data_IF_341550854863
#
_entry.id   IF_341550854863
#
_cell.length_a   1.000
_cell.length_b   1.000
_cell.length_c   1.000
_cell.angle_alpha   90.00
_cell.angle_beta   90.00
_cell.angle_gamma   90.00
#
_symmetry.space_group_name_H-M   'P 1'
#
loop_
_entity.id
_entity.type
_entity.pdbx_description
1 polymer ?
#
# COMPACT_ATOMS: atom_id res chain seq x y z
N UNK A 1 18.96 -31.45 -8.08
CA UNK A 1 18.17 -31.47 -9.21
C UNK A 1 18.08 -29.99 -9.25
N UNK A 2 18.52 -29.48 -10.49
CA UNK A 2 18.63 -27.77 -10.87
C UNK A 2 17.08 -27.46 -10.99
N UNK A 3 16.16 -26.73 -10.81
CA UNK A 3 15.03 -26.48 -11.46
C UNK A 3 15.35 -25.37 -12.41
N UNK A 4 14.94 -26.57 -14.04
CA UNK A 4 14.82 -25.74 -14.71
C UNK A 4 14.02 -24.00 -14.91
N UNK A 5 13.96 -23.21 -14.82
CA UNK A 5 13.00 -21.63 -15.03
C UNK A 5 12.32 -22.27 -15.91
N UNK A 6 10.90 -22.38 -15.38
CA UNK A 6 9.75 -22.27 -16.51
C UNK A 6 10.10 -21.40 -17.57
N UNK A 7 9.94 -21.99 -18.58
CA UNK A 7 10.04 -21.05 -19.94
C UNK A 7 9.19 -20.12 -19.84
N UNK A 8 9.82 -18.77 -20.18
CA UNK A 8 9.29 -17.45 -20.41
C UNK A 8 8.05 -17.39 -21.28
N UNK A 9 8.08 -18.08 -22.47
CA UNK A 9 6.92 -18.59 -22.78
C UNK A 9 5.82 -19.57 -22.26
N UNK A 10 6.33 -20.16 -21.70
CA UNK A 10 4.92 -20.61 -20.58
C UNK A 10 4.50 -19.28 -19.61
N UNK A 11 5.15 -18.83 -19.40
CA UNK A 11 4.55 -17.79 -18.72
C UNK A 11 3.57 -16.93 -19.54
N UNK A 12 4.16 -16.37 -20.99
CA UNK A 12 3.69 -16.41 -21.78
C UNK A 12 2.01 -16.40 -22.19
N UNK A 13 2.15 -17.44 -22.23
CA UNK A 13 1.20 -18.51 -22.83
C UNK A 13 -0.14 -18.69 -21.19
N UNK A 14 -0.25 -18.67 -19.91
CA UNK A 14 -0.33 -18.56 -19.23
C UNK A 14 -1.08 -17.01 -18.71
N UNK A 15 -0.19 -16.11 -19.17
CA UNK A 15 -0.73 -14.57 -19.00
C UNK A 15 -1.53 -14.38 -20.15
N UNK A 16 -1.50 -15.15 -21.61
CA UNK A 16 -2.42 -14.98 -22.65
C UNK A 16 -4.23 -15.47 -22.28
N UNK A 17 -3.78 -16.89 -21.70
CA UNK A 17 -5.09 -17.71 -21.94
C UNK A 17 -6.13 -16.77 -20.25
N UNK A 18 -5.21 -15.86 -19.29
CA UNK A 18 -5.93 -15.35 -18.56
C UNK A 18 -6.03 -14.08 -18.81
N UNK A 19 -5.86 -13.35 -20.11
CA UNK A 19 -6.57 -12.44 -20.75
C UNK A 19 -8.32 -12.60 -20.91
N UNK A 20 -8.80 -13.40 -19.83
CA UNK A 20 -10.33 -13.57 -20.60
C UNK A 20 -11.04 -13.25 -19.04
N UNK A 21 -11.32 -12.24 -18.38
CA UNK A 21 -12.11 -12.07 -17.85
C UNK A 21 -12.45 -11.65 -16.38
N UNK A 22 -11.78 -10.78 -15.59
CA UNK A 22 -12.26 -9.92 -14.20
C UNK A 22 -13.74 -9.70 -14.33
N UNK A 23 -14.37 -9.43 -15.22
CA UNK A 23 -15.84 -9.30 -15.42
C UNK A 23 -16.33 -10.84 -15.20
N UNK A 24 -16.09 -11.57 -15.72
CA UNK A 24 -16.72 -12.52 -15.81
C UNK A 24 -16.09 -13.74 -14.36
N UNK A 25 -15.29 -13.36 -13.86
CA UNK A 25 -14.68 -13.76 -12.78
C UNK A 25 -15.42 -13.35 -11.38
N UNK A 26 -15.56 -11.89 -11.68
CA UNK A 26 -16.29 -11.26 -10.37
C UNK A 26 -18.00 -11.83 -10.45
N UNK A 27 -18.59 -11.90 -12.10
CA UNK A 27 -20.12 -12.20 -12.06
C UNK A 27 -20.32 -14.13 -11.50
N UNK A 28 -18.94 -14.97 -11.65
CA UNK A 28 -19.35 -16.24 -10.73
C UNK A 28 -18.79 -15.75 -9.58
N UNK A 29 -18.04 -15.12 -8.71
CA UNK A 29 -17.51 -15.24 -7.41
C UNK A 29 -18.80 -15.69 -6.46
N UNK A 30 -18.70 -16.23 -5.76
CA UNK A 30 -19.28 -16.30 -4.16
C UNK A 30 -18.83 -15.12 -3.29
N UNK A 31 -19.89 -14.57 -3.19
CA UNK A 31 -19.53 -12.84 -2.59
C UNK A 31 -19.89 -12.82 -1.08
N UNK A 32 -20.81 -14.17 -0.57
CA UNK A 32 -20.90 -14.02 1.16
C UNK A 32 -19.85 -14.12 1.71
N UNK A 33 -19.05 -14.07 1.65
CA UNK A 33 -17.61 -13.59 2.23
C UNK A 33 -17.28 -12.78 2.50
N UNK A 34 -17.72 -11.99 1.11
CA UNK A 34 -16.88 -10.44 0.87
C UNK A 34 -17.85 -9.57 1.73
N UNK A 35 -16.87 -8.16 2.59
CA UNK A 35 -17.20 -6.81 2.64
C UNK A 35 -18.58 -6.29 1.92
N UNK A 36 -19.51 -5.83 2.73
CA UNK A 36 -20.64 -5.37 1.36
C UNK A 36 -20.10 -4.18 0.98
N UNK A 37 -19.78 -3.28 1.06
CA UNK A 37 -18.68 -1.95 1.01
C UNK A 37 -17.63 -2.48 -0.35
N UNK A 38 -16.80 -3.36 -0.05
CA UNK A 38 -15.67 -3.97 -0.84
C UNK A 38 -16.89 -4.72 -2.42
N UNK A 39 -17.67 -5.28 -2.05
CA UNK A 39 -19.06 -5.59 -3.10
C UNK A 39 -19.32 -4.53 -4.07
N UNK A 40 -19.62 -3.22 -3.53
CA UNK A 40 -20.21 -2.17 -3.66
C UNK A 40 -19.13 -1.52 -4.88
N UNK A 41 -18.31 -1.46 -4.53
CA UNK A 41 -16.95 -0.98 -4.64
C UNK A 41 -15.92 -1.27 -6.06
N UNK A 42 -16.57 -2.93 -5.83
CA UNK A 42 -16.04 -3.48 -6.90
C UNK A 42 -16.88 -4.07 -8.28
N UNK A 43 -18.21 -3.83 -7.79
CA UNK A 43 -19.85 -3.77 -8.77
C UNK A 43 -19.59 -2.20 -10.00
N UNK A 44 -19.14 -1.14 -8.93
CA UNK A 44 -18.88 0.08 -9.76
C UNK A 44 -17.80 0.14 -10.83
N UNK A 45 -16.94 -0.46 -9.77
CA UNK A 45 -15.43 -0.76 -11.02
C UNK A 45 -15.81 -1.26 -12.38
N UNK A 46 -16.52 -2.35 -12.28
CA UNK A 46 -16.73 -3.36 -13.20
C UNK A 46 -18.24 -2.49 -14.14
N UNK A 47 -18.93 -1.92 -13.68
CA UNK A 47 -19.72 -1.31 -14.17
C UNK A 47 -19.09 0.02 -15.10
N UNK A 48 -18.42 1.10 -14.40
CA UNK A 48 -17.21 1.63 -15.46
C UNK A 48 -16.43 1.39 -16.66
N UNK A 49 -16.59 -0.19 -16.32
CA UNK A 49 -15.74 -0.80 -17.57
C UNK A 49 -14.23 -0.61 -17.17
N UNK A 50 -14.37 0.06 -16.82
CA UNK A 50 -12.48 0.68 -16.35
C UNK A 50 -11.28 -0.29 -16.48
N UNK A 51 -12.09 -1.85 -15.63
CA UNK A 51 -11.24 -2.84 -15.47
C UNK A 51 -10.82 -3.03 -16.98
N UNK A 52 -10.94 -2.84 -18.27
CA UNK A 52 -10.42 -2.87 -19.71
C UNK A 52 -9.32 -1.83 -20.06
N UNK A 53 -8.86 -0.97 -19.33
CA UNK A 53 -8.00 -0.42 -19.31
C UNK A 53 -6.73 -1.01 -17.98
N UNK A 54 -7.02 -1.59 -17.30
CA UNK A 54 -6.47 -2.14 -16.16
C UNK A 54 -5.26 -2.75 -16.80
N UNK A 55 -4.12 -3.15 -16.90
CA UNK A 55 -3.07 -3.76 -17.22
C UNK A 55 -3.13 -5.33 -16.76
N UNK A 56 -2.65 -6.09 -17.56
CA UNK A 56 -2.86 -7.89 -17.34
C UNK A 56 -2.56 -8.27 -15.92
N UNK A 57 -1.25 -7.48 -15.45
CA UNK A 57 -0.81 -7.67 -13.92
C UNK A 57 -1.53 -7.92 -13.14
N UNK A 58 -2.00 -6.13 -13.23
CA UNK A 58 -3.13 -6.13 -12.24
C UNK A 58 -4.55 -6.36 -12.22
N UNK A 59 -4.59 -6.79 -13.34
CA UNK A 59 -6.24 -8.10 -14.08
C UNK A 59 -6.26 -9.26 -12.36
N UNK A 60 -4.88 -9.35 -12.94
CA UNK A 60 -4.45 -10.66 -12.51
C UNK A 60 -4.05 -11.00 -10.67
N UNK A 61 -3.56 -9.77 -10.53
CA UNK A 61 -3.60 -9.79 -8.61
C UNK A 61 -4.97 -9.19 -8.26
N UNK A 62 -5.62 -8.77 -8.75
CA UNK A 62 -7.11 -8.56 -8.29
C UNK A 62 -7.61 -9.44 -7.68
N UNK A 63 -7.98 -10.41 -9.22
CA UNK A 63 -8.34 -11.70 -9.05
C UNK A 63 -7.91 -13.06 -7.68
N UNK A 64 -6.52 -12.62 -7.95
CA UNK A 64 -6.02 -13.22 -6.84
C UNK A 64 -6.12 -12.83 -5.77
N UNK A 65 -5.91 -11.65 -5.20
CA UNK A 65 -6.42 -10.90 -3.76
C UNK A 65 -8.23 -11.14 -3.67
N UNK A 66 -8.79 -11.38 -4.37
CA UNK A 66 -10.10 -11.80 -4.11
C UNK A 66 -10.35 -13.19 -3.47
N UNK A 67 -9.53 -13.87 -4.21
CA UNK A 67 -9.47 -15.46 -3.76
C UNK A 67 -8.76 -15.71 -2.11
N UNK A 68 -7.96 -14.94 -2.52
CA UNK A 68 -7.36 -14.94 -0.86
C UNK A 68 -8.75 -14.57 0.33
N UNK A 69 -9.10 -13.68 -0.50
CA UNK A 69 -10.09 -12.61 0.72
C UNK A 69 -10.77 -13.82 1.24
N UNK A 70 -11.57 -14.62 0.44
CA UNK A 70 -12.80 -15.26 0.21
C UNK A 70 -12.47 -16.71 0.85
N UNK A 71 -11.41 -17.54 0.89
CA UNK A 71 -10.54 -18.59 1.14
C UNK A 71 -10.11 -18.16 2.38
N UNK A 72 -9.75 -17.03 3.04
CA UNK A 72 -9.83 -16.87 4.52
C UNK A 72 -10.66 -15.94 5.70
N UNK A 73 -11.13 -16.61 6.73
CA UNK A 73 -11.73 -16.53 7.42
C UNK A 73 -12.12 -14.77 7.95
N UNK A 74 -13.06 -14.26 7.01
CA UNK A 74 -13.40 -12.77 7.40
C UNK A 74 -13.04 -12.01 8.61
N UNK A 75 -12.15 -12.32 9.17
CA UNK A 75 -11.77 -11.45 10.38
C UNK A 75 -11.26 -10.00 9.91
N UNK A 76 -11.67 -8.80 10.49
CA UNK A 76 -10.86 -7.86 9.91
C UNK A 76 -9.36 -8.04 10.10
N UNK A 77 -8.95 -8.48 11.35
CA UNK A 77 -7.38 -9.07 10.78
C UNK A 77 -7.07 -9.74 9.62
N UNK A 78 -7.45 -10.49 9.19
CA UNK A 78 -7.39 -11.46 7.86
C UNK A 78 -6.93 -10.74 7.08
N UNK A 79 -8.28 -9.76 6.86
CA UNK A 79 -8.37 -9.04 5.59
C UNK A 79 -6.82 -8.08 5.56
N UNK A 80 -6.64 -7.56 6.63
CA UNK A 80 -5.66 -6.31 6.64
C UNK A 80 -4.26 -7.15 6.72
N UNK A 81 -4.10 -8.42 7.23
CA UNK A 81 -2.88 -9.21 6.46
C UNK A 81 -2.79 -9.59 5.09
N UNK A 82 -3.74 -9.57 4.83
CA UNK A 82 -3.88 -10.13 3.47
C UNK A 82 -3.56 -8.90 2.62
N UNK A 83 -3.66 -7.32 2.71
CA UNK A 83 -3.51 -6.14 2.29
C UNK A 83 -2.08 -5.72 2.50
N UNK A 84 -1.30 -6.37 3.75
CA UNK A 84 -0.36 -5.82 4.19
C UNK A 84 0.90 -7.08 3.03
N UNK A 85 0.02 -8.49 2.99
CA UNK A 85 1.61 -9.09 2.42
C UNK A 85 1.35 -9.13 1.28
N UNK A 86 -0.06 -8.89 0.50
CA UNK A 86 0.08 -9.05 -1.06
C UNK A 86 0.69 -7.77 -1.77
N UNK A 87 0.94 -6.49 -0.87
CA UNK A 87 1.70 -5.12 -1.10
C UNK A 87 2.94 -5.24 -0.59
N UNK A 88 3.52 -6.03 0.40
CA UNK A 88 4.69 -6.12 0.46
C UNK A 88 6.06 -6.45 -0.37
N UNK A 89 6.76 -5.15 -0.55
CA UNK A 89 7.65 -5.21 -1.28
C UNK A 89 8.63 -6.62 -1.65
N UNK A 90 9.51 -7.12 -2.22
CA UNK A 90 9.76 -8.22 -2.44
C UNK A 90 11.27 -7.50 -1.65
N UNK A 91 12.17 -8.07 -0.39
CA UNK A 91 13.87 -7.66 -0.60
C UNK A 91 14.47 -7.58 -1.65
N UNK A 92 15.23 -6.63 -2.06
CA UNK A 92 15.72 -6.08 -3.07
C UNK A 92 17.01 -6.55 -2.76
N UNK A 93 17.49 -7.16 -1.92
CA UNK A 93 18.32 -7.83 -1.35
C UNK A 93 19.41 -8.93 -1.92
N UNK A 94 20.25 -9.37 -2.35
CA UNK A 94 20.13 -11.21 -2.79
C UNK A 94 20.96 -11.82 -1.42
N UNK A 95 20.73 -12.66 -1.16
CA UNK A 95 21.27 -13.37 0.16
C UNK A 95 22.39 -13.82 0.22
N UNK A 96 23.83 -13.37 -0.96
CA UNK A 96 25.00 -13.27 -0.43
C UNK A 96 24.97 -11.86 0.35
N UNK A 97 24.60 -11.15 -0.62
CA UNK A 97 24.60 -9.61 -0.14
C UNK A 97 24.40 -9.67 1.70
N UNK A 98 23.48 -10.29 1.93
CA UNK A 98 22.55 -10.09 3.12
C UNK A 98 23.32 -10.88 4.12
N UNK A 99 24.19 -12.06 3.72
CA UNK A 99 25.25 -12.73 4.31
C UNK A 99 26.37 -11.77 4.83
N UNK A 100 27.14 -11.49 3.96
CA UNK A 100 28.29 -10.69 4.20
C UNK A 100 27.81 -9.35 5.01
N UNK A 101 26.48 -8.97 4.72
CA UNK A 101 26.54 -7.64 5.51
C UNK A 101 26.20 -7.90 6.80
N UNK A 102 25.09 -9.23 7.43
CA UNK A 102 25.12 -9.91 8.58
C UNK A 102 26.53 -10.17 9.68
N UNK A 103 27.71 -9.98 8.59
CA UNK A 103 28.61 -10.34 9.19
C UNK A 103 29.47 -8.83 10.04
N UNK A 104 29.18 -7.62 9.61
CA UNK A 104 29.08 -6.45 9.80
C UNK A 104 28.18 -5.90 11.30
N UNK A 105 27.21 -6.74 11.11
CA UNK A 105 26.01 -6.27 11.96
C UNK A 105 25.37 -7.37 13.41
N UNK A 106 26.57 -8.28 13.40
CA UNK A 106 26.39 -9.73 13.76
C UNK A 106 26.00 -9.29 15.30
N UNK A 107 26.44 -8.28 16.50
CA UNK A 107 25.93 -8.19 17.46
C UNK A 107 24.60 -7.46 17.47
N UNK A 108 24.04 -6.43 17.00
CA UNK A 108 23.20 -5.77 16.57
C UNK A 108 21.81 -6.43 15.61
N UNK A 109 22.02 -7.74 15.33
CA UNK A 109 20.93 -8.57 14.94
C UNK A 109 20.86 -9.69 15.65
N UNK A 110 19.44 -9.12 17.02
CA UNK A 110 18.69 -10.35 17.96
C UNK A 110 18.00 -11.29 16.78
N UNK A 111 17.80 -12.12 17.01
CA UNK A 111 16.24 -12.87 16.46
C UNK A 111 15.41 -12.76 16.96
N UNK A 112 14.65 -11.87 16.25
CA UNK A 112 13.43 -11.59 16.78
C UNK A 112 12.25 -13.05 17.17
N UNK A 113 12.23 -13.45 17.88
CA UNK A 113 11.62 -15.19 17.95
C UNK A 113 10.13 -14.60 17.54
N UNK A 114 9.41 -13.73 18.17
CA UNK A 114 8.15 -12.74 18.10
C UNK A 114 7.97 -12.96 16.68
N UNK A 115 8.83 -12.53 15.89
CA UNK A 115 8.60 -12.19 14.54
C UNK A 115 7.94 -13.38 13.74
N UNK A 116 8.66 -14.82 13.98
CA UNK A 116 8.50 -16.20 13.43
C UNK A 116 6.41 -16.14 14.15
N UNK A 117 6.30 -16.12 15.16
CA UNK A 117 5.34 -16.13 15.95
C UNK A 117 4.19 -15.21 15.13
N UNK A 118 4.54 -13.82 14.81
CA UNK A 118 3.39 -12.75 14.01
C UNK A 118 3.32 -13.26 12.96
N UNK A 119 4.66 -13.95 12.13
CA UNK A 119 4.94 -13.83 10.75
C UNK A 119 5.26 -15.00 10.40
N UNK A 120 4.79 -16.55 10.23
CA UNK A 120 5.18 -17.75 10.19
C UNK A 120 5.76 -18.22 8.84
N UNK A 121 5.12 -17.80 7.91
CA UNK A 121 6.01 -17.72 6.42
C UNK A 121 6.99 -17.10 6.33
N UNK A 122 7.56 -16.36 7.33
CA UNK A 122 9.12 -16.02 7.27
C UNK A 122 10.45 -16.81 7.52
N UNK A 123 10.90 -17.07 6.74
CA UNK A 123 12.04 -18.43 7.14
C UNK A 123 12.98 -17.79 8.11
N UNK A 124 14.04 -18.11 8.52
CA UNK A 124 14.87 -17.64 9.22
C UNK A 124 16.30 -16.46 8.91
N UNK A 125 16.62 -17.01 7.58
CA UNK A 125 17.30 -16.25 6.65
C UNK A 125 16.42 -14.92 5.65
N UNK A 126 15.06 -15.27 6.14
CA UNK A 126 14.04 -13.96 5.54
C UNK A 126 14.29 -13.18 6.97
N UNK A 127 13.70 -13.46 7.90
CA UNK A 127 13.95 -12.71 9.00
C UNK A 127 15.29 -12.02 9.48
N UNK A 128 16.59 -12.61 9.49
CA UNK A 128 18.01 -12.01 9.42
C UNK A 128 18.11 -10.80 8.26
N UNK A 129 17.60 -11.14 6.88
CA UNK A 129 17.79 -10.05 6.16
C UNK A 129 16.47 -8.80 6.49
N UNK A 130 15.26 -8.81 6.83
CA UNK A 130 14.48 -8.02 6.96
C UNK A 130 15.22 -7.47 8.09
N UNK A 131 15.43 -7.83 9.27
CA UNK A 131 16.35 -7.40 10.83
C UNK A 131 17.19 -6.35 10.00
N UNK A 132 18.07 -6.84 8.61
CA UNK A 132 19.38 -6.15 8.59
C UNK A 132 18.98 -5.35 8.03
N UNK A 133 17.87 -4.92 7.02
CA UNK A 133 16.88 -3.81 6.25
C UNK A 133 16.34 -2.58 7.21
N UNK A 134 15.99 -2.98 7.83
CA UNK A 134 15.23 -2.16 9.33
C UNK A 134 16.99 -1.65 10.02
N UNK A 135 17.38 -2.27 10.39
CA UNK A 135 18.58 -1.54 11.09
C UNK A 135 19.38 -0.56 9.93
N UNK A 136 19.78 -0.65 8.87
CA UNK A 136 20.30 0.13 7.57
C UNK A 136 19.36 1.13 7.53
N UNK A 137 18.06 0.80 7.31
CA UNK A 137 17.14 2.11 7.03
C UNK A 137 17.07 3.17 8.22
N UNK A 138 17.13 2.49 9.54
CA UNK A 138 17.13 2.81 10.54
C UNK A 138 18.08 3.92 11.11
N UNK A 139 19.26 3.44 10.63
CA UNK A 139 20.80 3.98 10.90
C UNK A 139 20.74 5.22 10.01
N UNK A 140 20.44 5.45 8.76
CA UNK A 140 20.15 6.10 7.72
C UNK A 140 19.54 6.99 8.39
N UNK A 141 17.91 7.08 8.51
CA UNK A 141 17.29 8.01 9.08
C UNK A 141 17.57 8.54 10.18
N UNK A 142 18.05 8.28 11.05
CA UNK A 142 17.92 8.32 12.43
C UNK A 142 18.65 9.61 12.87
N UNK A 143 19.84 9.98 12.04
CA UNK A 143 20.61 11.39 11.79
C UNK A 143 19.99 12.47 11.08
N UNK A 144 19.00 11.92 10.49
CA UNK A 144 18.32 12.81 9.77
C UNK A 144 17.26 13.89 10.41
N UNK A 145 16.74 14.74 10.12
CA UNK A 145 16.06 15.87 11.03
C UNK A 145 14.63 15.52 10.79
N UNK A 146 14.06 14.74 10.04
CA UNK A 146 12.93 13.99 9.83
C UNK A 146 12.59 13.01 10.67
N UNK A 147 13.66 12.39 11.07
CA UNK A 147 13.33 11.63 12.18
C UNK A 147 12.68 12.09 13.60
N UNK A 148 13.11 13.57 13.96
CA UNK A 148 12.36 13.90 15.05
C UNK A 148 11.01 13.50 14.68
N UNK A 149 10.07 13.95 14.16
CA UNK A 149 8.57 13.65 13.92
C UNK A 149 8.20 11.99 13.75
N UNK A 150 9.16 11.07 14.57
CA UNK A 150 8.80 9.59 14.29
C UNK A 150 7.66 9.63 15.99
N UNK A 151 7.82 10.02 16.80
CA UNK A 151 6.71 9.91 17.87
C UNK A 151 5.38 10.99 17.08
N UNK A 152 5.32 11.77 15.95
CA UNK A 152 4.01 12.15 16.00
C UNK A 152 3.52 11.00 14.56
N UNK A 153 3.92 10.35 14.00
CA UNK A 153 3.16 9.44 13.22
C UNK A 153 2.35 8.43 13.94
N UNK A 154 1.44 8.12 12.97
CA UNK A 154 0.45 6.96 13.46
C UNK A 154 0.98 5.76 13.19
N UNK A 155 1.56 4.89 14.15
CA UNK A 155 1.80 3.51 14.06
C UNK A 155 1.23 2.20 13.98
N UNK A 156 0.02 2.35 14.42
CA UNK A 156 -1.03 1.34 14.13
C UNK A 156 -1.25 0.50 12.93
N UNK A 157 -1.02 1.58 11.88
CA UNK A 157 -1.18 0.65 10.82
C UNK A 157 -0.12 0.00 10.17
N UNK A 158 0.91 0.31 10.82
CA UNK A 158 2.52 -0.68 10.00
C UNK A 158 3.25 -1.36 11.33
N UNK A 159 2.55 -1.00 12.52
CA UNK A 159 2.71 -2.30 13.32
C UNK A 159 1.91 -3.71 13.42
N UNK A 160 0.82 -3.22 13.39
CA UNK A 160 -0.33 -4.28 13.27
C UNK A 160 -0.25 -5.56 12.12
N UNK A 161 0.76 -5.27 11.06
CA UNK A 161 0.72 -6.41 10.06
C UNK A 161 1.97 -6.56 9.35
N UNK A 162 3.08 -5.60 9.82
CA UNK A 162 4.15 -5.38 9.17
C UNK A 162 5.33 -6.16 10.43
N UNK A 163 6.37 -6.84 9.75
CA UNK A 163 7.54 -6.94 10.78
C UNK A 163 7.74 -5.96 11.47
N UNK A 164 8.05 -6.02 12.85
CA UNK A 164 8.62 -5.08 13.28
C UNK A 164 9.76 -5.36 14.29
N UNK A 165 11.17 -4.34 13.98
CA UNK A 165 12.36 -5.09 15.00
C UNK A 165 11.82 -3.52 16.17
N UNK A 166 12.83 -3.39 17.69
CA UNK A 166 12.40 -2.89 18.34
C UNK A 166 13.98 -2.80 18.36
N UNK A 167 14.49 -1.12 18.23
CA UNK A 167 16.01 -0.67 18.47
C UNK A 167 16.06 0.87 18.95
N UNK A 168 16.85 1.04 20.07
CA UNK A 168 16.94 2.11 20.49
C UNK A 168 15.67 2.56 21.49
N UNK A 169 14.59 1.90 22.09
CA UNK A 169 13.47 1.81 22.48
C UNK A 169 12.21 2.64 21.49
N UNK A 170 12.75 2.22 20.51
CA UNK A 170 11.42 2.71 19.15
C UNK A 170 11.26 1.77 18.56
N UNK A 171 10.15 1.25 18.45
CA UNK A 171 9.38 -0.39 17.34
C UNK A 171 9.31 0.45 15.84
N UNK A 172 10.10 -0.11 15.16
CA UNK A 172 10.25 -0.07 13.46
C UNK A 172 9.69 -0.56 12.74
N UNK A 173 9.50 -0.31 11.71
CA UNK A 173 8.61 -1.11 10.45
C UNK A 173 9.59 -0.82 9.10
N UNK A 174 9.87 -1.87 8.13
CA UNK A 174 10.58 -1.32 7.03
C UNK A 174 8.87 -0.16 6.23
N UNK A 175 8.55 -0.42 6.19
CA UNK A 175 7.34 0.14 5.70
C UNK A 175 7.22 1.85 6.00
N UNK A 176 7.24 2.20 7.70
CA UNK A 176 6.91 3.36 8.28
C UNK A 176 8.83 4.11 8.09
N UNK A 177 9.90 3.16 7.94
CA UNK A 177 10.81 4.37 7.53
C UNK A 177 11.03 4.49 6.04
N UNK A 178 10.46 3.45 5.11
CA UNK A 178 10.16 3.83 3.55
C UNK A 178 9.57 5.27 3.59
N UNK A 179 8.05 5.01 3.94
CA UNK A 179 7.42 6.50 3.92
C UNK A 179 7.62 7.46 5.06
N UNK A 180 8.49 7.30 5.52
CA UNK A 180 9.11 9.14 6.32
C UNK A 180 10.15 9.54 5.56
N UNK A 181 10.55 8.47 4.82
CA UNK A 181 11.83 9.05 3.91
C UNK A 181 11.46 9.87 2.00
N UNK A 182 10.27 8.36 2.48
CA UNK A 182 9.14 9.32 0.49
C UNK A 182 8.32 10.64 1.53
N UNK A 183 8.22 10.51 2.76
CA UNK A 183 7.62 12.36 3.55
C UNK A 183 8.63 13.25 3.43
N UNK A 184 10.11 13.07 3.60
CA UNK A 184 10.79 13.63 3.79
C UNK A 184 11.27 14.49 1.80
N UNK A 185 11.15 13.34 1.03
CA UNK A 185 11.79 14.21 -0.34
C UNK A 185 10.02 14.87 -0.90
N UNK A 186 9.06 14.25 -0.39
CA UNK A 186 8.13 15.51 -0.63
C UNK A 186 8.15 16.95 -0.25
N UNK A 187 8.20 16.79 1.08
CA UNK A 187 8.37 18.13 2.42
C UNK A 187 9.85 19.05 1.36
N UNK A 188 10.97 18.40 1.15
CA UNK A 188 11.97 19.04 0.41
C UNK A 188 11.38 19.52 -1.23
N UNK A 189 11.09 19.07 -1.83
CA UNK A 189 10.34 19.31 -3.23
C UNK A 189 9.38 20.53 -2.84
N UNK A 190 8.67 20.54 -2.27
CA UNK A 190 7.39 21.32 -1.50
C UNK A 190 7.46 22.62 -0.83
N UNK A 191 8.48 22.51 -0.61
CA UNK A 191 9.25 23.41 0.95
C UNK A 191 9.01 25.14 0.09
N UNK A 192 8.45 25.78 -0.72
CA UNK A 192 8.14 26.75 -1.39
C UNK A 192 7.11 26.89 -1.56
N UNK A 193 5.84 26.02 -1.32
CA UNK A 193 4.52 25.83 -1.20
C UNK A 193 3.34 26.34 0.33
N UNK A 194 3.43 27.66 0.22
CA UNK A 194 3.02 28.51 1.50
C UNK A 194 1.21 28.51 2.19
N UNK A 195 0.56 27.20 1.34
CA UNK A 195 -0.32 26.53 1.05
C UNK A 195 -0.98 25.27 1.15
N UNK A 196 -2.20 24.58 1.79
CA UNK A 196 -2.35 23.28 1.60
C UNK A 196 -2.14 23.00 0.81
N UNK A 197 -1.50 21.45 0.60
CA UNK A 197 -0.90 20.62 -0.48
C UNK A 197 -1.88 19.79 -1.07
N UNK A 198 -2.05 19.97 -2.20
CA UNK A 198 -2.93 18.62 -3.27
C UNK A 198 -2.23 17.45 -3.54
N UNK A 199 -2.12 16.59 -2.93
CA UNK A 199 -1.44 15.66 -3.05
C UNK A 199 -2.45 14.51 -4.08
N UNK A 200 -1.77 13.70 -5.09
CA UNK A 200 -2.30 12.43 -6.02
C UNK A 200 -1.37 11.46 -5.47
N UNK A 201 -1.94 10.02 -5.27
CA UNK A 201 -1.52 9.11 -4.93
C UNK A 201 -1.91 8.04 -5.95
N UNK A 202 -1.39 6.99 -6.90
CA UNK A 202 -1.74 6.18 -7.85
C UNK A 202 -0.92 4.98 -7.35
N UNK A 203 -1.83 3.98 -6.55
CA UNK A 203 -1.33 2.58 -6.45
C UNK A 203 -1.49 3.08 -4.65
N UNK A 204 -2.29 3.11 -4.10
CA UNK A 204 -1.60 3.49 -2.61
C UNK A 204 -1.10 2.38 -1.78
N UNK A 205 -2.45 0.96 -2.40
CA UNK A 205 -2.51 0.14 -1.77
C UNK A 205 -3.28 -0.11 -0.34
N UNK A 206 -2.57 -0.50 0.88
CA UNK A 206 -3.03 -0.31 2.31
C UNK A 206 -3.08 1.41 2.54
N UNK A 207 -2.61 2.42 1.64
CA UNK A 207 -2.46 3.70 1.58
C UNK A 207 -1.08 3.49 3.42
N UNK A 208 -0.16 3.25 3.01
CA UNK A 208 1.06 3.34 4.23
C UNK A 208 1.73 5.02 3.79
N UNK A 209 1.53 5.21 2.69
CA UNK A 209 2.15 6.46 2.48
C UNK A 209 1.52 7.91 2.88
N UNK A 210 0.08 7.61 2.13
CA UNK A 210 -0.97 8.62 3.08
C UNK A 210 -1.28 8.76 4.15
N UNK A 211 -0.88 7.59 5.18
CA UNK A 211 -1.08 7.55 6.24
C UNK A 211 0.35 8.37 7.02
N UNK A 212 1.55 8.42 6.28
CA UNK A 212 2.68 8.86 7.20
C UNK A 212 2.44 10.64 6.81
N UNK A 213 2.34 10.99 5.68
CA UNK A 213 1.55 12.39 5.37
C UNK A 213 0.71 13.14 6.12
N UNK A 214 -0.50 12.04 6.43
CA UNK A 214 -1.43 12.50 6.90
C UNK A 214 -1.10 13.09 8.42
N UNK A 215 -0.07 11.75 8.60
CA UNK A 215 0.03 12.15 10.27
C UNK A 215 1.48 13.52 10.84
N UNK A 216 2.34 13.66 9.61
CA UNK A 216 3.02 14.97 9.87
C UNK A 216 2.48 15.89 9.32
N UNK A 217 1.63 16.38 8.40
CA UNK A 217 1.16 17.39 7.46
C UNK A 217 -0.72 17.73 7.93
N UNK A 218 -0.40 18.65 8.37
CA UNK A 218 -2.14 19.30 9.12
C UNK A 218 -3.04 19.56 7.98
N UNK A 219 -2.21 20.63 6.76
CA UNK A 219 -3.18 21.03 5.44
C UNK A 219 -2.79 20.22 4.38
N UNK A 220 -3.11 19.36 4.26
CA UNK A 220 -3.18 18.64 3.20
C UNK A 220 -4.45 17.66 2.57
N UNK A 221 -4.84 18.08 1.28
CA UNK A 221 -6.01 17.21 0.37
C UNK A 221 -5.13 16.36 -0.01
N UNK A 222 -5.68 14.99 0.06
CA UNK A 222 -5.49 13.78 -0.36
C UNK A 222 -6.08 12.85 -1.63
N UNK A 223 -5.79 12.69 -2.60
CA UNK A 223 -6.52 11.79 -3.40
C UNK A 223 -5.75 10.78 -3.93
N UNK A 224 -6.62 9.32 -3.20
CA UNK A 224 -5.88 7.96 -3.41
C UNK A 224 -6.86 7.63 -4.72
N UNK A 225 -5.99 7.44 -6.01
CA UNK A 225 -6.13 6.62 -6.94
C UNK A 225 -6.33 5.61 -7.29
N UNK A 226 -6.72 3.93 -6.68
CA UNK A 226 -5.95 2.53 -6.93
C UNK A 226 -7.72 1.83 -7.35
N UNK A 227 -7.61 0.59 -7.27
CA UNK A 227 -8.20 -0.48 -8.14
C UNK A 227 -8.51 -1.07 -6.83
N UNK A 228 -9.52 -2.03 -6.89
CA UNK A 228 -10.13 -2.72 -6.07
C UNK A 228 -9.22 -4.28 -5.88
N UNK A 229 -8.91 -4.98 -4.64
CA UNK A 229 -9.86 -4.32 -3.58
C UNK A 229 -8.88 -3.45 -2.62
N UNK A 230 -7.88 -3.02 -3.43
CA UNK A 230 -6.67 -2.38 -2.64
C UNK A 230 -7.16 -0.64 -2.25
N UNK A 231 -8.27 -0.26 -2.61
CA UNK A 231 -9.01 1.26 -2.63
C UNK A 231 -9.89 1.06 -1.38
N UNK A 232 -10.70 -0.55 -1.20
CA UNK A 232 -11.58 -0.43 -0.17
C UNK A 232 -10.42 -0.80 1.32
N UNK A 233 -9.27 -0.90 1.19
CA UNK A 233 -8.43 -1.41 2.31
C UNK A 233 -7.55 0.28 2.66
N UNK A 234 -6.70 0.83 1.87
CA UNK A 234 -6.80 2.19 2.19
C UNK A 234 -8.06 3.07 2.90
N UNK A 235 -8.94 2.56 1.98
CA UNK A 235 -10.10 4.16 2.63
C UNK A 235 -10.59 3.42 4.08
N UNK A 236 -10.76 1.97 4.19
CA UNK A 236 -10.96 1.54 5.54
C UNK A 236 -9.87 1.68 6.49
N UNK A 237 -8.70 1.63 6.61
CA UNK A 237 -7.75 1.98 7.23
C UNK A 237 -7.80 3.87 7.33
N UNK A 238 -7.44 4.29 6.30
CA UNK A 238 -7.59 5.37 6.81
C UNK A 238 -8.58 6.31 7.13
N UNK A 239 -9.70 6.04 7.10
CA UNK A 239 -10.96 6.08 7.94
C UNK A 239 -10.88 5.60 9.38
N UNK A 240 -10.22 4.94 9.91
CA UNK A 240 -10.27 4.38 10.88
C UNK A 240 -8.91 4.87 12.00
N UNK A 241 -7.72 5.75 11.21
CA UNK A 241 -6.98 5.80 11.54
C UNK A 241 -7.16 7.81 11.82
N UNK A 242 -7.79 8.76 10.65
CA UNK A 242 -8.15 9.98 10.69
C UNK A 242 -9.50 10.03 11.23
N UNK A 243 -10.03 9.68 11.93
CA UNK A 243 -11.55 9.84 12.48
C UNK A 243 -12.16 11.33 11.97
N UNK A 244 -11.62 12.36 12.46
CA UNK A 244 -11.41 13.55 12.36
C UNK A 244 -11.29 14.32 10.50
N UNK A 245 -11.30 13.68 9.71
CA UNK A 245 -10.95 14.07 8.41
C UNK A 245 -11.91 13.89 7.55
N UNK A 246 -12.84 14.53 6.88
CA UNK A 246 -13.36 14.60 5.88
C UNK A 246 -13.03 14.00 4.83
N UNK A 247 -13.64 12.42 4.55
CA UNK A 247 -13.27 11.52 3.92
C UNK A 247 -14.88 10.70 2.92
N UNK A 248 -14.54 10.81 1.33
CA UNK A 248 -15.14 10.38 0.76
C UNK A 248 -14.77 9.61 -0.60
N UNK A 249 -15.60 9.34 -1.22
CA UNK A 249 -15.21 8.49 -2.23
C UNK A 249 -16.03 8.65 -3.57
N UNK A 250 -15.27 9.15 -5.02
CA UNK A 250 -15.84 9.66 -6.15
C UNK A 250 -16.22 8.18 -7.01
N UNK A 251 -16.31 6.94 -6.84
CA UNK A 251 -16.44 6.09 -7.45
C UNK A 251 -16.94 6.30 -8.42
N UNK A 252 -18.80 6.60 -8.45
CA UNK A 252 -19.55 7.08 -9.36
C UNK A 252 -19.39 8.33 -10.40
N UNK A 253 -18.88 9.02 -9.85
CA UNK A 253 -18.90 10.67 -10.33
C UNK A 253 -18.61 10.51 -11.86
N UNK A 254 -19.11 10.72 -12.68
CA UNK A 254 -18.35 10.90 -14.37
C UNK A 254 -18.41 12.78 -14.68
N UNK A 255 -19.25 13.26 -13.74
CA UNK A 255 -18.87 14.98 -14.35
C UNK A 255 -17.47 15.56 -13.33
N UNK A 256 -17.48 16.41 -14.32
CA UNK A 256 -15.95 17.39 -13.99
C UNK A 256 -16.16 18.01 -12.54
N UNK A 257 -17.67 19.10 -12.86
CA UNK A 257 -17.94 19.93 -11.65
C UNK A 257 -17.85 19.16 -10.51
N UNK A 258 -18.67 17.70 -10.37
CA UNK A 258 -19.34 17.10 -9.23
C UNK A 258 -17.98 16.73 -8.88
N UNK A 259 -17.07 16.39 -9.82
CA UNK A 259 -15.47 15.61 -9.16
C UNK A 259 -14.47 16.73 -8.44
N UNK A 260 -15.12 17.75 -8.78
CA UNK A 260 -14.17 19.14 -8.61
C UNK A 260 -14.64 19.83 -7.34
N UNK A 261 -15.98 19.29 -6.72
CA UNK A 261 -16.66 19.83 -5.87
C UNK A 261 -16.51 19.21 -4.67
N UNK A 262 -16.40 17.41 -5.37
CA UNK A 262 -15.89 16.68 -4.31
C UNK A 262 -14.48 16.41 -3.65
N UNK A 263 -13.96 16.91 -4.31
CA UNK A 263 -12.45 17.29 -4.26
C UNK A 263 -12.20 18.49 -3.28
N UNK A 264 -12.97 19.96 -3.30
CA UNK A 264 -12.85 20.66 -2.53
C UNK A 264 -13.26 20.60 -0.95
N UNK A 265 -14.82 19.76 -1.18
CA UNK A 265 -15.05 19.66 0.09
C UNK A 265 -14.67 18.64 0.61
N UNK A 266 -13.61 17.69 0.89
CA UNK A 266 -13.13 16.76 1.20
C UNK A 266 -11.91 16.37 1.96
N UNK A 267 -11.05 16.28 2.56
CA UNK A 267 -10.06 15.90 3.26
C UNK A 267 -8.80 14.66 2.36
N UNK A 268 -9.47 13.80 2.34
CA UNK A 268 -9.14 12.61 1.52
C UNK A 268 -10.41 11.86 0.66
N UNK A 269 -10.20 12.14 -0.70
CA UNK A 269 -10.97 11.38 -1.83
C UNK A 269 -10.76 10.18 -2.57
N UNK A 270 -11.45 9.35 -2.45
CA UNK A 270 -10.98 7.89 -2.96
C UNK A 270 -11.48 7.76 -4.33
N UNK A 271 -10.68 7.68 -5.49
CA UNK A 271 -11.19 7.72 -6.80
C UNK A 271 -10.61 6.16 -7.78
N UNK A 272 -10.97 5.72 -8.74
CA UNK A 272 -10.42 4.61 -9.59
C UNK A 272 -9.26 5.96 -10.54
N UNK A 273 -8.60 4.85 -10.80
CA UNK A 273 -7.66 5.57 -11.71
C UNK A 273 -8.05 6.24 -13.58
N UNK A 274 -9.06 5.75 -14.12
CA UNK A 274 -9.66 6.09 -15.11
C UNK A 274 -10.50 7.68 -14.66
N UNK A 275 -10.54 8.08 -13.12
CA UNK A 275 -11.22 9.56 -12.91
C UNK A 275 -10.27 10.15 -12.79
N UNK A 276 -9.18 10.60 -12.53
CA UNK A 276 -8.21 12.00 -12.76
C UNK A 276 -8.42 12.64 -13.71
N UNK A 277 -8.70 12.03 -15.11
CA UNK A 277 -9.25 13.03 -16.10
C UNK A 277 -10.53 13.92 -15.64
N UNK A 278 -11.08 13.88 -14.80
CA UNK A 278 -11.90 14.35 -14.15
C UNK A 278 -11.36 15.75 -13.63
N UNK A 279 -10.29 15.75 -13.01
CA UNK A 279 -9.93 16.66 -12.33
C UNK A 279 -9.24 17.93 -13.19
N UNK A 280 -9.41 19.17 -13.05
CA UNK A 280 -8.98 20.15 -13.17
C UNK A 280 -7.57 20.30 -13.94
N UNK A 281 -6.56 20.59 -15.10
CA UNK A 281 -5.38 20.82 -14.85
C UNK A 281 -4.42 21.73 -13.78
N UNK A 282 -3.50 20.98 -13.29
CA UNK A 282 -2.81 21.24 -12.21
C UNK A 282 -3.57 21.72 -10.43
N UNK A 283 -4.21 20.33 -10.67
CA UNK A 283 -5.04 20.09 -9.61
C UNK A 283 -4.14 20.27 -8.24
N UNK A 284 -2.84 19.35 -8.84
CA UNK A 284 -2.06 18.78 -7.86
C UNK A 284 -0.76 19.31 -7.50
N UNK A 285 -0.64 19.17 -6.60
CA UNK A 285 1.11 20.14 -6.59
C UNK A 285 2.16 18.45 -6.18
N UNK A 286 1.81 17.53 -5.88
CA UNK A 286 2.61 16.23 -6.29
C UNK A 286 1.64 15.30 -6.50
N UNK A 287 2.19 14.71 -7.42
CA UNK A 287 1.52 13.05 -8.01
C UNK A 287 2.85 12.10 -7.44
N UNK A 288 2.37 10.78 -6.79
CA UNK A 288 2.92 9.68 -6.15
C UNK A 288 2.39 8.46 -7.07
N UNK A 289 3.34 7.88 -7.52
CA UNK A 289 3.04 6.15 -8.11
C UNK A 289 4.02 5.52 -7.40
N UNK A 290 3.47 4.36 -6.69
CA UNK A 290 3.90 3.81 -5.86
C UNK A 290 3.82 2.43 -5.91
#
# INVERSE_FOLDING_TARGET
ELHQPKSIWSTFKNAYLRRKNLKKFWRKLDKKNLPEELIKISDLFIKSESYKWTSKFWRHNIINHYKHIINTPASEDTLNAIACSDYAGHSFMDEYSIEKSCENFKDKIELNLNLFKKHPQLSLTKSISHNLILLILYENIKSKNIFKNYDKIEKKLYLKYNPSLEVDDKVITQYMLTSLLEYEKIKILTNSINRPLNILELGAGYGRTANMILSLSKDVKYVIADLPPAVFFSKKNLSNYFPNKKIASAFGITDKNEMMKAFKENDILFVFPHQINLFEKKSFDVSLAI
#
